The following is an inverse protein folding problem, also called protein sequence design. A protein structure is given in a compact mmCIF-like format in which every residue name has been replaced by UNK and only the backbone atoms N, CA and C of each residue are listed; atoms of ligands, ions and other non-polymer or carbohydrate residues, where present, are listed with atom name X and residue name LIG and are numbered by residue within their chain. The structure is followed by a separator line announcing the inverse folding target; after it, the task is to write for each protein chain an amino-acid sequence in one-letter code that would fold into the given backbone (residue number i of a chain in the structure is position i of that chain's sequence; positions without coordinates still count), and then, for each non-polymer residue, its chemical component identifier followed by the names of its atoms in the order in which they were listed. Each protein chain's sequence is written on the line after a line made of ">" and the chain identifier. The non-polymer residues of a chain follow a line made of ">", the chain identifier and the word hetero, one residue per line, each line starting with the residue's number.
data_IF_527794505592
#
_entry.id   IF_527794505592
#
_cell.length_a   1.000
_cell.length_b   1.000
_cell.length_c   1.000
_cell.angle_alpha   90.00
_cell.angle_beta   90.00
_cell.angle_gamma   90.00
#
_symmetry.space_group_name_H-M   'P 1'
#
loop_
_entity.id
_entity.type
_entity.pdbx_description
1 polymer ?
#
# COMPACT_ATOMS: atom_id res chain seq x y z
N UNK A 1 -53.32 -60.40 -24.03
CA UNK A 1 -52.78 -61.37 -24.28
C UNK A 1 -52.16 -61.11 -25.70
N UNK A 2 -50.77 -60.66 -25.56
CA UNK A 2 -49.64 -60.17 -26.86
C UNK A 2 -49.83 -58.38 -27.44
N UNK A 3 -49.00 -57.87 -27.05
CA UNK A 3 -48.49 -56.68 -27.16
C UNK A 3 -47.99 -56.61 -28.73
N UNK A 4 -48.29 -55.93 -29.23
CA UNK A 4 -47.65 -55.08 -30.39
C UNK A 4 -46.35 -54.29 -30.49
N UNK A 5 -45.24 -54.48 -30.34
CA UNK A 5 -43.98 -54.11 -29.83
C UNK A 5 -43.85 -52.52 -30.89
N UNK A 6 -43.73 -51.51 -30.57
CA UNK A 6 -43.54 -50.33 -31.73
C UNK A 6 -42.13 -50.01 -31.34
N UNK A 7 -41.38 -50.38 -32.71
CA UNK A 7 -39.97 -50.07 -32.73
C UNK A 7 -39.50 -48.94 -33.11
N UNK A 8 -40.28 -47.55 -33.47
CA UNK A 8 -40.04 -46.13 -33.71
C UNK A 8 -39.30 -45.43 -32.25
N UNK A 9 -39.05 -45.62 -31.34
CA UNK A 9 -38.70 -45.07 -30.16
C UNK A 9 -37.24 -44.69 -30.03
N UNK A 10 -36.33 -45.74 -30.55
CA UNK A 10 -35.01 -46.36 -30.44
C UNK A 10 -34.11 -45.60 -31.79
N UNK A 11 -34.80 -45.39 -32.81
CA UNK A 11 -33.67 -44.52 -33.54
C UNK A 11 -33.98 -42.90 -33.17
N UNK A 12 -34.87 -42.58 -32.43
CA UNK A 12 -35.09 -40.68 -32.22
C UNK A 12 -34.45 -40.51 -31.05
N UNK A 13 -33.50 -41.78 -30.32
CA UNK A 13 -33.13 -41.41 -28.79
C UNK A 13 -30.97 -41.01 -29.32
N UNK A 14 -31.20 -42.03 -30.51
CA UNK A 14 -30.00 -42.27 -31.13
C UNK A 14 -29.14 -40.69 -31.94
N UNK A 15 -30.03 -40.99 -32.85
CA UNK A 15 -30.31 -39.05 -33.83
C UNK A 15 -29.36 -38.11 -32.50
N UNK A 16 -30.76 -37.82 -31.86
CA UNK A 16 -30.92 -36.49 -30.71
C UNK A 16 -29.16 -36.69 -29.74
N UNK A 17 -28.61 -37.76 -29.41
CA UNK A 17 -27.34 -37.94 -29.08
C UNK A 17 -26.26 -37.46 -30.03
N UNK A 18 -26.00 -38.05 -31.45
CA UNK A 18 -25.30 -38.34 -32.47
C UNK A 18 -25.40 -36.29 -32.85
N UNK A 19 -26.77 -35.85 -32.84
CA UNK A 19 -26.75 -34.28 -33.23
C UNK A 19 -26.29 -33.52 -31.60
N UNK A 20 -26.22 -33.68 -30.55
CA UNK A 20 -25.43 -32.98 -29.92
C UNK A 20 -24.64 -33.34 -29.44
N UNK A 21 -23.62 -34.39 -29.91
CA UNK A 21 -22.23 -34.40 -29.86
C UNK A 21 -21.76 -34.28 -31.21
N UNK A 22 -22.29 -33.65 -32.13
CA UNK A 22 -21.88 -33.04 -33.50
C UNK A 22 -21.62 -31.56 -33.52
N UNK A 23 -22.64 -31.40 -32.56
CA UNK A 23 -22.58 -29.59 -31.91
C UNK A 23 -21.39 -29.51 -31.59
N UNK A 24 -20.99 -29.97 -30.05
CA UNK A 24 -20.00 -29.80 -28.91
C UNK A 24 -18.74 -29.92 -30.30
N UNK A 25 -18.28 -30.99 -30.85
CA UNK A 25 -17.41 -31.25 -31.98
C UNK A 25 -17.18 -29.67 -33.03
N UNK A 26 -18.30 -29.15 -33.32
CA UNK A 26 -18.11 -27.99 -34.12
C UNK A 26 -17.92 -26.99 -33.00
N UNK A 27 -18.05 -27.04 -32.00
CA UNK A 27 -18.09 -25.25 -31.32
C UNK A 27 -16.64 -25.26 -31.13
N UNK A 28 -16.00 -26.79 -30.66
CA UNK A 28 -14.58 -26.71 -29.97
C UNK A 28 -13.56 -26.71 -31.62
N UNK A 29 -13.91 -27.27 -32.65
CA UNK A 29 -13.47 -26.86 -33.82
C UNK A 29 -13.60 -25.33 -34.23
N UNK A 30 -14.47 -24.33 -33.66
CA UNK A 30 -14.54 -23.12 -34.05
C UNK A 30 -13.48 -22.43 -33.00
N UNK A 31 -13.37 -22.60 -31.81
CA UNK A 31 -12.21 -22.22 -30.93
C UNK A 31 -11.10 -22.42 -31.13
N UNK A 32 -10.59 -23.53 -32.15
CA UNK A 32 -8.67 -23.53 -31.96
C UNK A 32 -8.50 -22.94 -33.10
N UNK A 33 -8.72 -21.48 -33.75
CA UNK A 33 -8.04 -20.44 -34.13
C UNK A 33 -8.10 -19.07 -34.08
N UNK A 34 -7.08 -19.11 -32.98
CA UNK A 34 -6.98 -18.35 -32.09
C UNK A 34 -5.19 -18.77 -32.10
N UNK A 35 -4.51 -18.42 -32.77
CA UNK A 35 -2.95 -18.38 -32.46
C UNK A 35 -2.64 -16.80 -32.13
N UNK A 36 -2.53 -17.10 -30.88
CA UNK A 36 -1.29 -16.42 -30.56
C UNK A 36 -0.24 -15.94 -30.53
N UNK A 37 -0.10 -15.32 -31.47
CA UNK A 37 1.16 -14.61 -31.82
C UNK A 37 1.60 -13.41 -31.43
N UNK A 38 1.69 -13.86 -29.94
CA UNK A 38 2.24 -12.39 -28.95
C UNK A 38 3.54 -12.09 -29.12
N UNK A 39 3.70 -11.76 -30.74
CA UNK A 39 4.97 -10.97 -30.86
C UNK A 39 4.98 -9.67 -30.21
N UNK A 40 4.64 -8.75 -29.68
CA UNK A 40 4.59 -7.56 -29.51
C UNK A 40 6.01 -6.64 -29.98
N UNK A 41 6.04 -6.37 -31.26
CA UNK A 41 7.33 -5.77 -31.69
C UNK A 41 6.68 -3.98 -31.05
N UNK A 42 8.27 -4.16 -30.56
CA UNK A 42 8.20 -2.40 -29.59
C UNK A 42 8.40 -1.42 -30.32
N UNK A 43 8.18 -0.97 -31.59
CA UNK A 43 8.34 -0.06 -32.69
C UNK A 43 7.24 0.67 -32.73
N UNK A 44 5.49 0.30 -32.29
CA UNK A 44 4.39 1.11 -32.60
C UNK A 44 3.56 1.24 -31.93
N UNK A 45 3.74 1.61 -30.35
CA UNK A 45 2.83 2.17 -29.54
C UNK A 45 3.42 3.85 -29.01
N UNK A 46 4.47 4.29 -29.91
CA UNK A 46 5.09 5.54 -29.88
C UNK A 46 4.20 6.85 -30.73
N UNK A 47 3.28 6.45 -31.45
CA UNK A 47 2.50 7.89 -32.47
C UNK A 47 1.16 8.27 -31.34
N UNK A 48 0.65 7.41 -30.58
CA UNK A 48 -1.01 8.08 -30.33
C UNK A 48 -0.98 8.35 -28.97
N UNK A 49 -0.05 8.22 -27.99
CA UNK A 49 0.58 8.78 -26.70
C UNK A 49 -0.19 10.15 -26.30
N UNK A 50 -0.14 10.84 -27.25
CA UNK A 50 0.01 13.01 -27.88
C UNK A 50 -1.21 13.10 -27.10
N UNK A 51 -2.45 12.06 -26.81
CA UNK A 51 -3.69 12.90 -26.71
C UNK A 51 -4.08 12.86 -25.43
N UNK A 52 -3.42 12.20 -24.29
CA UNK A 52 -3.64 12.12 -22.47
C UNK A 52 -2.69 12.33 -21.75
N UNK A 53 -1.83 12.94 -22.64
CA UNK A 53 -0.63 12.94 -21.52
C UNK A 53 -1.15 14.18 -20.26
N UNK A 54 -2.22 14.84 -20.09
CA UNK A 54 -2.38 15.80 -19.50
C UNK A 54 -2.92 15.54 -17.95
N UNK A 55 -3.55 14.60 -17.82
CA UNK A 55 -3.60 14.01 -16.36
C UNK A 55 -3.08 13.16 -15.51
N UNK A 56 -1.17 13.02 -15.97
CA UNK A 56 -0.38 12.06 -15.59
C UNK A 56 0.69 13.52 -15.39
N UNK A 57 0.60 14.21 -14.41
CA UNK A 57 1.59 15.32 -13.94
C UNK A 57 2.00 14.55 -12.63
N UNK A 58 2.83 13.96 -12.51
CA UNK A 58 3.97 13.57 -11.32
C UNK A 58 3.80 14.68 -10.46
N UNK A 59 3.17 14.58 -9.51
CA UNK A 59 3.47 15.62 -8.16
C UNK A 59 5.03 15.84 -8.10
N UNK A 60 5.55 16.80 -8.56
CA UNK A 60 6.89 16.94 -8.41
C UNK A 60 7.05 17.49 -6.92
N UNK A 61 6.75 16.75 -6.02
CA UNK A 61 7.53 17.30 -4.65
C UNK A 61 8.89 18.39 -4.68
N UNK A 62 8.30 19.60 -4.62
CA UNK A 62 9.52 20.92 -5.00
C UNK A 62 10.11 20.41 -3.40
N UNK A 63 11.17 19.84 -3.42
CA UNK A 63 12.14 19.63 -2.07
C UNK A 63 12.46 21.38 -1.81
N UNK A 64 11.52 22.18 -2.16
CA UNK A 64 11.92 24.00 -1.38
C UNK A 64 11.66 23.70 0.46
N UNK A 65 12.99 24.19 0.72
CA UNK A 65 12.92 23.96 1.71
C UNK A 65 13.44 22.00 2.63
N UNK A 66 14.37 22.44 2.37
CA UNK A 66 15.21 20.93 3.59
C UNK A 66 15.45 21.11 5.03
N UNK A 67 14.14 21.33 5.22
CA UNK A 67 14.08 21.13 6.88
C UNK A 67 14.83 20.21 7.66
N UNK A 68 15.41 20.35 8.45
CA UNK A 68 16.17 18.87 8.44
C UNK A 68 14.83 18.43 9.32
N UNK A 69 14.96 16.93 9.12
CA UNK A 69 14.03 15.76 9.66
C UNK A 69 14.36 15.33 10.78
N UNK A 70 13.90 15.11 12.09
CA UNK A 70 14.61 14.88 13.08
C UNK A 70 13.35 13.99 13.66
N UNK A 71 14.29 12.56 14.43
CA UNK A 71 13.21 11.56 14.98
C UNK A 71 13.61 11.56 15.99
N UNK A 72 12.73 11.15 16.84
CA UNK A 72 12.65 11.35 18.44
C UNK A 72 12.45 9.78 18.87
N UNK A 73 13.60 9.74 19.60
CA UNK A 73 13.82 8.53 20.48
C UNK A 73 12.48 8.38 21.44
N UNK A 74 11.68 7.14 21.58
CA UNK A 74 10.73 7.09 22.42
C UNK A 74 11.55 6.64 23.65
N UNK A 75 11.51 7.41 24.49
CA UNK A 75 11.85 6.99 26.20
C UNK A 75 10.32 7.01 27.15
N UNK A 76 9.40 6.75 26.42
CA UNK A 76 7.84 6.68 27.40
C UNK A 76 7.31 8.09 26.93
N UNK A 77 7.38 8.90 26.11
CA UNK A 77 6.11 9.59 25.70
C UNK A 77 5.53 9.48 24.80
N UNK A 78 5.45 8.26 24.64
CA UNK A 78 4.30 7.56 23.79
C UNK A 78 4.06 5.79 23.88
N UNK A 79 3.21 5.03 23.48
CA UNK A 79 3.10 3.69 23.48
C UNK A 79 4.22 3.29 23.30
N UNK A 80 4.41 2.27 24.01
CA UNK A 80 5.77 1.09 24.13
C UNK A 80 6.04 0.33 23.15
N UNK A 81 5.60 0.38 22.27
CA UNK A 81 5.29 -0.75 20.99
C UNK A 81 6.14 0.20 19.48
N UNK A 82 6.34 2.05 19.76
CA UNK A 82 7.13 2.90 19.24
C UNK A 82 8.55 3.15 19.97
N UNK A 83 9.31 2.83 18.97
CA UNK A 83 10.96 3.31 19.28
C UNK A 83 11.17 4.46 19.04
N UNK A 84 10.91 4.94 17.87
CA UNK A 84 11.18 6.43 17.17
C UNK A 84 9.81 7.09 16.91
N UNK A 85 9.58 7.96 16.35
CA UNK A 85 8.99 8.56 16.08
C UNK A 85 9.27 10.45 15.62
N UNK A 86 8.79 10.88 14.30
CA UNK A 86 8.75 12.25 13.48
C UNK A 86 7.42 12.73 14.19
N UNK A 87 7.58 13.81 14.77
CA UNK A 87 6.60 14.67 14.97
C UNK A 87 6.03 15.87 14.33
N UNK A 88 5.48 15.87 13.36
CA UNK A 88 4.92 17.86 12.58
C UNK A 88 3.20 17.65 12.57
N UNK A 89 3.33 19.02 12.18
CA UNK A 89 2.12 19.35 12.43
C UNK A 89 0.91 19.05 11.25
N UNK A 90 1.64 18.35 10.00
CA UNK A 90 0.99 17.63 9.04
C UNK A 90 1.10 16.24 9.24
N UNK A 91 2.17 15.60 9.15
CA UNK A 91 2.28 14.42 9.16
C UNK A 91 3.40 13.99 10.49
N UNK A 92 2.54 12.83 11.27
CA UNK A 92 3.44 12.05 12.14
C UNK A 92 3.93 10.77 11.36
N UNK A 93 4.77 10.32 12.07
CA UNK A 93 5.79 8.74 11.65
C UNK A 93 5.85 8.69 12.98
N UNK A 94 5.72 6.58 12.77
CA UNK A 94 5.47 6.05 14.09
C UNK A 94 6.61 4.70 13.89
N UNK A 95 7.80 4.53 14.31
CA UNK A 95 8.89 3.52 13.88
C UNK A 95 8.40 2.54 14.76
N UNK A 96 8.05 1.40 14.27
CA UNK A 96 8.15 -0.06 15.39
C UNK A 96 9.19 -1.46 14.94
N UNK A 97 9.23 -2.34 15.60
CA UNK A 97 9.95 -3.40 15.15
C UNK A 97 9.11 -4.31 13.96
N UNK A 98 7.85 -3.91 13.72
CA UNK A 98 7.15 -4.57 12.52
C UNK A 98 6.87 -4.11 11.21
N UNK A 99 7.29 -2.21 11.40
CA UNK A 99 6.99 -1.37 10.40
C UNK A 99 6.60 -0.17 10.65
N UNK A 100 5.94 0.61 10.07
CA UNK A 100 5.80 2.08 10.24
C UNK A 100 4.06 2.50 10.04
N UNK A 101 4.02 3.25 10.93
CA UNK A 101 2.59 3.91 10.83
C UNK A 101 3.02 5.82 10.64
N UNK A 102 1.97 5.72 10.00
CA UNK A 102 1.71 7.72 9.22
C UNK A 102 0.24 7.96 9.15
N UNK A 103 0.72 9.03 10.23
CA UNK A 103 -0.70 9.57 10.23
C UNK A 103 -0.58 10.89 9.56
N UNK A 104 -1.37 11.57 8.61
CA UNK A 104 -1.35 12.74 7.99
C UNK A 104 -2.97 13.35 8.49
N UNK A 105 -2.73 15.00 8.90
CA UNK A 105 -3.70 15.80 8.70
C UNK A 105 -3.64 16.59 7.88
N UNK A 106 -4.91 16.81 7.67
CA UNK A 106 -5.66 17.82 7.21
C UNK A 106 -6.16 19.11 7.78
N UNK A 107 -6.06 20.27 7.78
CA UNK A 107 -7.01 21.18 8.59
C UNK A 107 -7.78 22.19 7.47
N UNK A 108 -9.44 21.65 7.22
CA UNK A 108 -10.17 22.41 6.81
C UNK A 108 -10.61 23.83 7.65
N UNK A 109 -11.09 24.72 6.87
CA UNK A 109 -12.22 25.72 7.57
C UNK A 109 -13.53 24.92 8.16
N UNK A 110 -13.53 25.06 9.50
CA UNK A 110 -14.92 24.86 10.33
C UNK A 110 -16.11 25.19 9.32
N UNK A 111 -17.13 24.54 9.02
CA UNK A 111 -18.13 25.35 8.33
C UNK A 111 -18.73 26.45 8.88
N UNK A 112 -19.86 27.06 8.08
CA UNK A 112 -20.18 28.13 8.46
C UNK A 112 -20.70 28.32 10.26
N UNK A 113 -21.12 27.36 11.15
CA UNK A 113 -21.41 27.16 11.87
C UNK A 113 -20.36 27.83 12.89
N UNK A 114 -19.32 27.55 12.59
CA UNK A 114 -18.37 27.83 13.69
C UNK A 114 -17.10 28.76 12.74
N UNK A 115 -17.41 30.06 12.79
CA UNK A 115 -16.01 31.06 12.27
C UNK A 115 -14.83 30.68 12.70
N UNK A 116 -13.85 30.94 11.80
CA UNK A 116 -12.12 30.90 12.49
C UNK A 116 -11.63 29.47 13.34
N UNK A 117 -12.72 28.54 13.33
CA UNK A 117 -12.03 27.38 13.71
C UNK A 117 -11.55 26.13 12.31
N UNK A 118 -10.74 25.65 12.76
CA UNK A 118 -10.35 24.58 11.82
C UNK A 118 -10.73 23.42 12.19
N UNK A 119 -11.28 22.38 11.24
CA UNK A 119 -11.25 20.97 11.19
C UNK A 119 -10.32 19.98 11.23
N UNK A 120 -9.99 19.75 12.19
CA UNK A 120 -8.65 18.49 11.31
C UNK A 120 -9.61 16.64 10.72
N UNK A 121 -9.41 16.62 9.63
CA UNK A 121 -9.40 15.17 9.56
C UNK A 121 -8.10 14.18 9.31
N UNK A 122 -8.23 13.36 9.99
CA UNK A 122 -6.73 12.29 10.22
C UNK A 122 -6.76 10.99 9.13
N UNK A 123 -6.03 11.12 8.38
CA UNK A 123 -5.81 9.74 7.58
C UNK A 123 -4.33 8.87 7.72
N UNK A 124 -4.64 7.39 8.65
CA UNK A 124 -3.83 6.66 8.82
C UNK A 124 -3.57 5.63 7.70
N UNK A 125 -1.90 5.32 7.10
CA UNK A 125 -1.45 4.62 6.58
C UNK A 125 -0.91 3.69 7.42
N UNK A 126 -0.53 2.60 7.46
CA UNK A 126 0.13 1.35 8.07
C UNK A 126 1.18 0.46 7.39
N UNK A 127 2.40 0.53 7.38
CA UNK A 127 3.33 -0.78 6.29
C UNK A 127 3.83 -1.44 7.31
N UNK A 128 3.33 -2.46 7.24
CA UNK A 128 4.17 -3.75 7.92
C UNK A 128 4.85 -4.52 6.97
N UNK A 129 5.84 -4.77 7.57
CA UNK A 129 7.05 -5.34 7.55
C UNK A 129 6.35 -6.96 7.09
N UNK A 130 6.26 -7.61 6.17
CA UNK A 130 5.80 -9.12 5.86
C UNK A 130 7.07 -10.11 6.58
N UNK A 131 6.86 -11.07 6.84
CA UNK A 131 7.49 -12.14 6.90
C UNK A 131 8.89 -11.92 7.92
N UNK A 132 8.49 -11.36 8.55
CA UNK A 132 9.72 -10.34 9.26
C UNK A 132 8.88 -10.88 11.25
N UNK A 133 9.36 -11.64 11.97
CA UNK A 133 7.95 -11.72 13.23
C UNK A 133 8.31 -10.88 13.79
N UNK A 134 8.42 -9.56 13.40
CA UNK A 134 8.76 -8.36 14.05
C UNK A 134 10.09 -8.05 14.87
N UNK A 135 11.27 -9.12 14.26
CA UNK A 135 12.39 -8.86 14.74
C UNK A 135 13.33 -7.46 14.37
N UNK A 136 13.25 -6.95 12.99
CA UNK A 136 13.74 -5.56 13.08
C UNK A 136 13.80 -4.77 13.82
N UNK A 137 14.91 -4.05 14.96
CA UNK A 137 14.29 -3.42 15.34
C UNK A 137 15.13 -1.96 14.66
N UNK A 138 14.41 -0.72 14.81
CA UNK A 138 14.84 -0.11 14.10
C UNK A 138 15.87 0.67 15.19
N UNK A 139 17.21 0.97 14.76
CA UNK A 139 18.21 2.03 15.14
C UNK A 139 18.50 3.61 14.32
N UNK A 140 18.37 4.33 15.52
CA UNK A 140 18.30 5.95 15.05
C UNK A 140 19.56 6.17 15.20
N UNK A 141 20.65 7.22 14.07
CA UNK A 141 21.32 7.89 14.20
C UNK A 141 21.66 9.15 14.21
N UNK A 142 22.03 9.26 15.47
CA UNK A 142 22.23 10.80 16.12
C UNK A 142 23.63 11.94 15.60
N UNK A 143 23.80 12.57 15.69
CA UNK A 143 24.88 13.69 15.38
C UNK A 143 25.29 14.54 16.86
N UNK A 144 26.47 14.54 16.91
CA UNK A 144 26.19 15.34 17.88
C UNK A 144 25.94 17.20 17.70
N UNK A 145 25.67 17.01 16.53
CA UNK A 145 25.31 18.00 16.41
C UNK A 145 23.55 17.91 16.68
N UNK A 146 22.72 17.05 16.45
CA UNK A 146 21.48 16.46 16.42
C UNK A 146 21.03 17.56 17.41
N UNK A 147 19.71 17.85 17.53
CA UNK A 147 18.94 19.34 18.26
C UNK A 147 18.48 17.93 19.47
N UNK A 148 18.78 18.85 20.98
CA UNK A 148 18.08 17.89 22.04
C UNK A 148 16.83 18.64 22.35
N UNK A 149 15.77 17.71 22.49
CA UNK A 149 13.89 17.99 22.97
C UNK A 149 13.92 17.63 24.36
N UNK A 150 13.48 18.24 25.05
CA UNK A 150 12.72 17.91 26.19
C UNK A 150 10.69 17.75 26.38
N UNK A 151 10.52 17.33 27.04
CA UNK A 151 8.82 16.95 27.10
C UNK A 151 8.47 17.09 28.59
N UNK A 152 7.70 18.53 28.54
CA UNK A 152 7.53 18.66 29.97
C UNK A 152 5.82 18.88 30.21
N UNK A 153 5.27 17.67 30.62
CA UNK A 153 4.46 16.76 30.49
C UNK A 153 3.80 16.15 32.18
N UNK A 154 3.01 16.74 33.04
CA UNK A 154 2.26 16.17 34.20
C UNK A 154 3.30 16.54 34.80
N UNK A 155 3.68 16.06 36.09
CA UNK A 155 4.61 16.14 37.25
C UNK A 155 5.78 15.93 37.33
N UNK A 156 6.86 17.72 37.76
CA UNK A 156 8.17 16.70 37.30
C UNK A 156 9.09 15.74 37.22
N UNK A 157 8.75 15.02 37.78
CA UNK A 157 8.67 13.54 38.00
C UNK A 157 8.82 12.91 37.11
N UNK A 158 7.51 13.09 36.12
CA UNK A 158 7.36 12.59 34.83
C UNK A 158 7.90 13.19 33.15
N UNK A 159 8.49 14.12 33.55
CA UNK A 159 9.28 14.78 32.75
C UNK A 159 10.48 14.18 31.86
N UNK A 160 10.31 14.16 30.47
CA UNK A 160 11.42 13.49 29.96
C UNK A 160 12.51 14.48 28.95
N UNK A 161 13.77 15.00 29.63
CA UNK A 161 14.53 16.04 29.31
C UNK A 161 15.58 15.13 28.53
N UNK A 162 16.17 16.22 28.01
CA UNK A 162 17.68 15.83 27.29
C UNK A 162 17.71 14.71 26.11
N UNK A 163 16.73 14.61 25.88
CA UNK A 163 16.87 13.48 24.37
C UNK A 163 16.82 14.61 22.93
N UNK A 164 17.94 13.63 22.93
CA UNK A 164 18.92 14.02 21.34
C UNK A 164 18.19 13.21 20.50
N UNK A 165 17.88 14.06 19.38
CA UNK A 165 17.01 13.58 18.09
C UNK A 165 18.30 12.93 17.15
N UNK A 166 17.57 12.33 16.28
CA UNK A 166 18.26 11.39 15.36
C UNK A 166 17.94 12.05 14.57
N UNK A 167 18.91 11.78 13.33
CA UNK A 167 19.00 12.86 11.92
C UNK A 167 18.41 11.85 10.66
N UNK A 168 18.56 10.45 10.91
CA UNK A 168 18.30 8.86 10.27
C UNK A 168 17.63 7.93 10.97
N UNK A 169 16.24 6.79 10.70
CA UNK A 169 16.34 5.72 11.83
C UNK A 169 16.78 4.10 10.62
N UNK A 170 17.23 3.66 10.35
CA UNK A 170 17.59 2.79 10.02
C UNK A 170 16.73 1.07 10.58
N UNK A 171 16.31 0.15 9.31
CA UNK A 171 16.12 -1.01 9.94
C UNK A 171 17.06 -1.93 9.43
N UNK A 172 18.25 -2.60 10.25
CA UNK A 172 18.99 -3.49 9.87
C UNK A 172 17.99 -5.20 9.26
N UNK A 173 18.56 -5.65 8.28
CA UNK A 173 18.10 -6.78 8.02
C UNK A 173 16.80 -7.23 8.09
N UNK A 174 15.52 -5.95 7.44
CA UNK A 174 14.00 -6.35 7.03
C UNK A 174 13.76 -7.84 7.09
N UNK A 175 14.61 -7.91 5.92
CA UNK A 175 14.84 -9.11 4.90
C UNK A 175 16.34 -9.52 4.69
N UNK A 176 16.65 -10.84 4.21
CA UNK A 176 17.66 -11.12 4.66
C UNK A 176 18.68 -10.46 3.09
N UNK A 177 19.37 -9.42 3.39
CA UNK A 177 20.65 -8.93 3.09
C UNK A 177 19.98 -7.26 2.32
N UNK A 178 18.78 -7.06 3.35
CA UNK A 178 18.22 -5.66 2.70
C UNK A 178 18.18 -5.21 4.20
N UNK A 179 18.48 -3.75 4.63
CA UNK A 179 18.27 -2.83 4.77
C UNK A 179 17.37 -2.02 4.35
N UNK A 180 16.57 -1.14 5.08
CA UNK A 180 15.80 0.12 4.99
C UNK A 180 16.28 1.14 5.88
N UNK A 181 16.53 2.68 5.20
CA UNK A 181 16.66 4.01 5.53
C UNK A 181 15.73 4.66 5.41
#
# INVERSE_FOLDING_TARGET
>A
MSQRINKSKRQASGLVRLAAIMLIATCFLLMGSFQTETGLTAGQASCDRQGMAALDRPVSFKATESWPLYFIPNQGQLDSRVNYYLAGKEKNIYFTPGGLTISLFQFDPAGKELPGRLQAKRQTVRLDFLGTNGSSQPAGLSTDSAPVVSFFKGKPEDWKTGLRACSEVKYPAVWSGVDLT
#
